data_IF_295878750957
#
_entry.id   IF_295878750957
#
_cell.length_a   1.000
_cell.length_b   1.000
_cell.length_c   1.000
_cell.angle_alpha   90.00
_cell.angle_beta   90.00
_cell.angle_gamma   90.00
#
_symmetry.space_group_name_H-M   'P 1'
#
loop_
_entity.id
_entity.type
_entity.pdbx_description
1 polymer ?
#
# COMPACT_ATOMS: atom_id res chain seq x y z
N UNK A 1 16.22 -7.14 3.85
CA UNK A 1 16.31 -8.06 2.47
C UNK A 1 16.75 -7.12 1.39
N UNK A 2 17.45 -7.48 0.26
CA UNK A 2 17.66 -7.04 -0.89
C UNK A 2 16.72 -7.48 -1.82
N UNK A 3 16.42 -7.06 -3.11
CA UNK A 3 15.75 -7.60 -4.20
C UNK A 3 16.62 -8.37 -5.42
N UNK A 4 16.33 -7.92 -6.44
CA UNK A 4 16.73 -9.05 -7.35
C UNK A 4 18.23 -8.04 -7.50
N UNK A 5 18.10 -7.07 -7.68
CA UNK A 5 19.54 -5.68 -7.76
C UNK A 5 20.13 -6.22 -6.56
N UNK A 6 20.20 -7.04 -5.92
CA UNK A 6 21.34 -7.24 -4.32
C UNK A 6 21.83 -6.38 -4.06
N UNK A 7 20.81 -5.30 -3.61
CA UNK A 7 20.89 -3.88 -3.17
C UNK A 7 20.66 -3.73 -1.63
N UNK A 8 21.02 -3.69 -0.75
CA UNK A 8 20.62 -3.40 0.60
C UNK A 8 20.51 -2.25 1.11
N UNK A 9 19.35 -2.04 1.74
CA UNK A 9 19.11 -0.62 2.06
C UNK A 9 20.12 0.41 2.76
N UNK A 10 20.86 -0.55 3.66
CA UNK A 10 22.04 0.38 4.20
C UNK A 10 22.75 0.49 3.39
N UNK A 11 23.19 0.06 2.20
CA UNK A 11 24.32 0.46 0.94
C UNK A 11 23.53 2.04 0.76
N UNK A 12 22.11 2.15 -0.18
CA UNK A 12 21.63 3.28 -0.64
C UNK A 12 21.50 4.37 0.81
N UNK A 13 20.95 4.05 2.11
CA UNK A 13 21.34 4.93 3.15
C UNK A 13 22.56 5.66 3.38
N UNK A 14 23.48 4.78 3.46
CA UNK A 14 24.70 5.39 3.76
C UNK A 14 25.55 6.22 2.33
N UNK A 15 25.27 6.10 1.38
CA UNK A 15 25.53 6.18 0.11
C UNK A 15 24.47 7.11 -0.78
N UNK A 16 23.02 8.03 0.24
CA UNK A 16 21.88 8.90 0.09
C UNK A 16 22.86 9.99 -0.45
N UNK A 17 23.93 10.92 0.09
CA UNK A 17 23.85 11.93 -0.46
C UNK A 17 24.58 12.22 -1.70
N UNK A 18 25.57 11.21 -2.56
CA UNK A 18 26.12 10.63 -2.98
C UNK A 18 24.65 10.60 -4.87
N UNK A 19 23.76 9.66 -4.40
CA UNK A 19 22.71 8.73 -5.08
C UNK A 19 21.84 9.49 -5.70
N UNK A 20 21.52 10.35 -4.39
CA UNK A 20 20.36 11.33 -4.63
C UNK A 20 19.96 11.93 -6.13
N UNK A 21 21.21 12.33 -6.31
CA UNK A 21 20.98 13.27 -7.33
C UNK A 21 20.65 12.77 -8.75
N UNK A 22 21.57 11.12 -8.46
CA UNK A 22 21.52 10.54 -10.14
C UNK A 22 19.56 9.47 -10.02
N UNK A 23 19.81 9.29 -8.54
CA UNK A 23 17.92 8.50 -8.24
C UNK A 23 16.76 9.40 -8.60
N UNK A 24 17.50 11.20 -8.44
CA UNK A 24 16.10 12.34 -8.88
C UNK A 24 15.74 12.17 -10.41
N UNK A 25 16.79 11.91 -11.14
CA UNK A 25 16.83 12.46 -12.32
C UNK A 25 16.18 10.70 -13.21
N UNK A 26 16.41 9.62 -12.62
CA UNK A 26 16.11 8.26 -12.88
C UNK A 26 13.95 8.40 -12.61
N UNK A 27 13.57 9.25 -11.34
CA UNK A 27 12.86 8.66 -10.88
C UNK A 27 12.11 10.01 -11.87
N UNK A 28 12.26 11.16 -11.72
CA UNK A 28 11.66 12.16 -12.63
C UNK A 28 11.45 11.76 -13.84
N UNK A 29 12.56 11.18 -14.35
CA UNK A 29 12.22 10.54 -16.29
C UNK A 29 11.09 9.49 -16.05
N UNK A 30 11.24 8.24 -14.90
CA UNK A 30 9.61 7.55 -14.80
C UNK A 30 9.02 8.28 -14.60
N UNK A 31 8.51 8.89 -13.74
CA UNK A 31 6.80 9.83 -13.49
C UNK A 31 6.77 10.41 -15.33
N UNK A 32 7.75 11.13 -15.83
CA UNK A 32 6.97 11.83 -17.09
C UNK A 32 6.98 10.99 -17.94
N UNK A 33 7.52 10.00 -18.00
CA UNK A 33 7.20 8.84 -19.36
C UNK A 33 6.24 7.99 -18.50
N UNK A 34 5.58 8.17 -17.74
CA UNK A 34 4.52 7.06 -17.28
C UNK A 34 5.27 5.74 -17.00
N UNK A 35 6.66 5.37 -17.27
CA UNK A 35 7.21 3.93 -17.48
C UNK A 35 7.68 3.66 -16.38
N UNK A 36 7.93 2.19 -15.80
CA UNK A 36 8.38 1.73 -14.90
C UNK A 36 9.68 1.06 -15.65
N UNK A 37 10.99 1.13 -14.98
CA UNK A 37 12.21 0.40 -15.43
C UNK A 37 12.20 -1.14 -15.15
N UNK A 38 12.28 -1.76 -16.22
CA UNK A 38 12.00 -3.30 -16.16
C UNK A 38 12.93 -3.94 -15.51
N UNK A 39 14.13 -3.59 -14.42
CA UNK A 39 15.01 -4.25 -13.29
C UNK A 39 13.68 -4.12 -12.44
N UNK A 40 12.80 -2.65 -12.03
CA UNK A 40 11.91 -2.67 -10.86
C UNK A 40 10.46 -3.54 -11.15
N UNK A 41 9.91 -4.27 -12.13
CA UNK A 41 9.02 -5.09 -12.01
C UNK A 41 9.59 -6.29 -11.79
N UNK A 42 10.84 -6.62 -11.28
CA UNK A 42 11.37 -7.91 -10.95
C UNK A 42 11.17 -8.05 -9.46
N UNK A 43 10.62 -9.35 -8.76
CA UNK A 43 10.89 -9.35 -7.28
C UNK A 43 11.04 -10.63 -7.18
N UNK A 44 11.85 -11.20 -5.99
CA UNK A 44 12.22 -11.76 -5.14
C UNK A 44 11.01 -12.73 -4.42
N UNK A 45 10.08 -13.81 -5.00
CA UNK A 45 9.50 -13.93 -3.95
C UNK A 45 10.06 -14.98 -2.47
N UNK A 46 9.47 -14.45 -1.61
CA UNK A 46 10.09 -15.39 -0.21
C UNK A 46 8.86 -15.73 0.75
N UNK A 47 8.21 -17.02 0.85
CA UNK A 47 7.42 -17.50 1.50
C UNK A 47 7.59 -17.19 3.08
N UNK A 48 6.79 -16.73 3.61
CA UNK A 48 6.76 -16.39 5.10
C UNK A 48 5.66 -17.44 5.75
N UNK A 49 5.81 -18.11 6.32
CA UNK A 49 4.77 -19.13 7.19
C UNK A 49 4.09 -18.32 8.07
N UNK A 50 2.48 -18.52 7.77
CA UNK A 50 1.88 -17.87 8.65
C UNK A 50 1.01 -18.70 9.87
N UNK A 51 0.52 -19.77 9.41
CA UNK A 51 0.26 -20.13 10.75
C UNK A 51 0.09 -22.14 10.16
N UNK A 52 -0.41 -22.64 11.17
CA UNK A 52 -1.37 -24.33 10.71
C UNK A 52 0.35 -24.99 9.95
N UNK A 53 -0.14 -26.02 9.15
CA UNK A 53 0.84 -27.24 9.29
C UNK A 53 1.67 -26.17 7.93
N UNK A 54 3.05 -26.71 7.69
CA UNK A 54 4.55 -26.30 7.41
C UNK A 54 4.44 -26.91 6.06
N UNK A 55 3.56 -28.15 5.47
CA UNK A 55 3.62 -28.71 4.63
C UNK A 55 2.68 -28.59 3.55
N UNK A 56 1.73 -27.74 4.05
CA UNK A 56 0.49 -27.22 3.11
C UNK A 56 0.96 -25.76 2.75
N UNK A 57 1.11 -25.57 1.60
CA UNK A 57 1.64 -24.22 0.83
C UNK A 57 0.60 -22.82 0.83
N UNK A 58 -0.64 -23.52 1.07
CA UNK A 58 -1.70 -22.37 1.95
C UNK A 58 -1.69 -21.63 2.73
N UNK A 59 -0.44 -21.92 3.88
CA UNK A 59 -0.64 -22.03 5.01
C UNK A 59 0.80 -20.66 5.25
N UNK A 60 1.34 -20.52 3.88
CA UNK A 60 2.69 -19.81 3.52
C UNK A 60 1.89 -18.30 3.21
N UNK A 61 2.33 -17.20 3.02
CA UNK A 61 1.98 -15.54 2.81
C UNK A 61 3.55 -15.21 1.70
N UNK A 62 3.35 -15.36 0.23
CA UNK A 62 4.51 -14.80 -0.44
C UNK A 62 4.77 -13.18 0.01
N UNK A 63 5.90 -12.54 0.14
CA UNK A 63 6.22 -11.82 -0.05
C UNK A 63 7.45 -11.36 -1.05
N UNK A 64 6.83 -10.53 -1.74
CA UNK A 64 7.64 -9.60 -2.66
C UNK A 64 8.36 -8.79 -2.40
N UNK A 65 9.84 -9.50 -2.44
CA UNK A 65 11.13 -8.39 -2.19
C UNK A 65 11.62 -7.54 -3.70
N UNK A 66 10.89 -6.17 -3.61
CA UNK A 66 11.52 -5.82 -5.43
C UNK A 66 12.50 -4.52 -5.04
N UNK A 67 13.28 -4.12 -5.90
CA UNK A 67 14.22 -3.25 -5.46
C UNK A 67 14.13 -2.45 -4.81
N UNK A 68 14.69 -1.87 -3.75
CA UNK A 68 15.15 -0.90 -2.79
C UNK A 68 15.11 0.21 -3.18
N UNK A 69 15.80 0.72 -4.69
CA UNK A 69 15.43 1.93 -4.98
C UNK A 69 13.83 2.08 -6.03
N UNK A 70 13.44 0.98 -6.24
CA UNK A 70 11.94 0.88 -6.73
C UNK A 70 10.93 1.53 -5.14
N UNK A 71 11.06 0.86 -4.40
CA UNK A 71 10.41 1.10 -3.29
C UNK A 71 10.40 2.89 -2.89
N UNK A 72 11.59 3.43 -2.71
CA UNK A 72 11.78 4.75 -2.38
C UNK A 72 10.81 5.56 -3.14
N UNK A 73 10.80 5.09 -5.08
CA UNK A 73 10.21 5.79 -5.64
C UNK A 73 8.35 5.94 -5.33
N UNK A 74 8.22 4.35 -5.02
CA UNK A 74 6.94 4.17 -4.58
C UNK A 74 6.36 5.04 -3.28
N UNK A 75 6.90 5.18 -2.50
CA UNK A 75 7.15 5.79 -1.50
C UNK A 75 6.99 6.83 -1.62
N UNK A 76 7.74 7.54 -2.63
CA UNK A 76 7.52 9.38 -3.10
C UNK A 76 5.78 9.56 -3.19
N UNK A 77 5.66 8.30 -4.42
CA UNK A 77 3.80 8.38 -5.49
C UNK A 77 3.01 8.37 -4.71
N UNK A 78 3.29 7.28 -3.38
CA UNK A 78 2.53 7.09 -2.50
C UNK A 78 2.29 8.26 -1.79
N UNK A 79 2.70 8.79 -0.91
CA UNK A 79 2.86 9.87 0.02
C UNK A 79 1.99 11.25 -0.81
N UNK A 80 2.13 11.45 -1.95
CA UNK A 80 1.43 12.16 -2.91
C UNK A 80 -0.12 11.89 -3.31
N UNK A 81 0.00 10.89 -3.50
CA UNK A 81 -1.65 10.04 -3.59
C UNK A 81 -2.26 10.32 -2.33
N UNK A 82 -1.93 9.80 -0.81
CA UNK A 82 -2.30 9.88 -0.10
C UNK A 82 -2.13 11.43 0.21
N UNK A 83 -1.56 11.80 0.01
CA UNK A 83 -2.33 13.91 0.40
C UNK A 83 -3.06 13.98 -0.59
N UNK A 84 -3.23 13.73 -1.74
CA UNK A 84 -4.30 14.44 -2.51
C UNK A 84 -5.36 13.65 -1.70
N UNK A 85 -5.93 12.72 -1.82
CA UNK A 85 -7.08 12.02 -0.80
C UNK A 85 -6.92 12.12 0.09
N UNK A 86 -6.31 13.28 1.14
CA UNK A 86 -6.76 14.01 2.47
C UNK A 86 -7.23 14.91 2.16
N UNK A 87 -6.41 15.64 1.13
CA UNK A 87 -6.88 17.48 1.13
C UNK A 87 -8.50 17.60 0.71
N UNK A 88 -8.60 16.14 -0.45
CA UNK A 88 -10.00 16.49 -1.04
C UNK A 88 -11.14 15.41 -0.60
N UNK A 89 -10.55 15.16 0.71
CA UNK A 89 -12.10 14.13 1.57
C UNK A 89 -12.26 13.09 0.87
N UNK A 90 -11.45 12.17 -0.12
CA UNK A 90 -11.62 11.30 -0.75
C UNK A 90 -12.04 9.89 -0.28
N UNK A 91 -11.81 9.82 1.22
CA UNK A 91 -11.74 8.56 2.03
C UNK A 91 -12.55 8.75 3.11
N UNK A 92 -13.53 7.60 3.82
CA UNK A 92 -14.26 7.64 4.49
C UNK A 92 -13.59 7.99 5.85
N UNK A 93 -14.60 8.66 6.43
CA UNK A 93 -14.09 8.76 7.94
C UNK A 93 -14.36 7.86 9.08
N UNK A 94 -14.81 7.05 8.51
CA UNK A 94 -15.03 5.35 9.43
C UNK A 94 -13.74 4.46 8.64
N UNK A 95 -12.65 5.19 7.74
CA UNK A 95 -11.97 4.26 7.36
C UNK A 95 -10.57 4.55 8.04
N UNK A 96 -10.05 3.64 9.59
CA UNK A 96 -8.75 3.73 10.63
C UNK A 96 -7.57 2.96 9.82
N UNK A 97 -8.06 2.37 9.20
CA UNK A 97 -6.76 1.47 8.25
C UNK A 97 -6.00 2.17 7.49
N UNK A 98 -4.36 1.83 7.67
CA UNK A 98 -3.80 2.80 6.12
C UNK A 98 -4.07 4.34 6.18
N UNK A 99 -4.57 4.90 7.45
CA UNK A 99 -5.13 6.58 7.27
C UNK A 99 -3.83 7.23 8.44
N UNK A 100 -3.55 8.03 8.11
CA UNK A 100 -2.71 9.18 9.25
C UNK A 100 -3.84 9.25 10.19
N UNK A 101 -3.49 9.24 11.36
CA UNK A 101 -3.89 10.11 13.18
C UNK A 101 -5.31 9.03 12.89
N UNK A 102 -5.57 7.33 12.22
CA UNK A 102 -6.20 6.68 13.16
C UNK A 102 -5.32 5.44 12.65
N UNK A 103 -6.06 4.59 14.46
CA UNK A 103 -5.54 3.53 14.55
C UNK A 103 -6.47 2.25 14.53
N UNK A 104 -5.96 1.22 15.51
CA UNK A 104 -6.94 0.27 15.64
C UNK A 104 -7.45 0.48 17.10
N UNK A 105 -6.95 1.42 17.87
CA UNK A 105 -7.58 2.14 19.06
C UNK A 105 -8.12 2.59 19.02
N UNK A 106 -8.16 4.18 17.65
CA UNK A 106 -9.42 5.05 17.51
C UNK A 106 -10.90 4.51 17.28
N UNK A 107 -10.27 3.09 16.20
CA UNK A 107 -11.76 2.30 16.05
C UNK A 107 -12.31 1.76 17.11
N UNK A 108 -11.90 1.28 17.92
CA UNK A 108 -12.24 0.31 19.00
C UNK A 108 -12.93 1.29 19.78
N UNK A 109 -12.03 2.51 20.11
CA UNK A 109 -12.95 3.65 21.27
C UNK A 109 -13.96 4.35 20.34
N UNK A 110 -14.01 4.46 19.38
CA UNK A 110 -15.39 5.33 18.30
C UNK A 110 -16.28 4.29 18.04
N UNK A 111 -16.56 2.56 18.14
CA UNK A 111 -17.11 1.65 17.35
C UNK A 111 -17.66 1.50 19.19
N UNK A 112 -16.98 1.60 20.34
CA UNK A 112 -17.21 1.36 21.91
C UNK A 112 -18.23 2.29 22.31
N UNK A 113 -18.12 3.34 22.16
CA UNK A 113 -18.97 4.94 22.48
C UNK A 113 -20.15 4.75 21.50
N UNK A 114 -20.08 4.30 20.32
CA UNK A 114 -21.56 4.49 19.52
C UNK A 114 -22.27 3.23 20.41
N UNK A 115 -21.25 1.68 20.83
CA UNK A 115 -22.72 0.89 21.01
C UNK A 115 -23.03 1.36 22.70
N UNK A 116 -22.04 2.02 23.39
CA UNK A 116 -22.89 2.45 24.72
C UNK A 116 -23.54 3.23 24.50
N UNK A 117 -23.58 4.11 23.80
CA UNK A 117 -24.78 5.41 23.35
C UNK A 117 -26.19 4.64 23.33
N UNK A 118 -26.30 3.57 22.07
CA UNK A 118 -27.65 2.65 21.71
C UNK A 118 -27.71 1.44 23.31
N UNK A 119 -26.76 1.44 24.21
CA UNK A 119 -27.37 0.65 24.85
C UNK A 119 -27.76 1.42 26.06
N UNK A 120 -27.65 2.28 26.31
CA UNK A 120 -27.90 3.55 27.06
C UNK A 120 -29.12 3.67 26.61
N UNK A 121 -29.98 4.44 25.35
CA UNK A 121 -30.80 4.27 25.02
C UNK A 121 -31.84 3.06 25.13
N UNK A 122 -31.65 2.32 25.97
CA UNK A 122 -32.28 0.88 26.07
C UNK A 122 -32.56 0.47 24.58
N UNK A 123 -31.78 1.03 23.59
CA UNK A 123 -31.79 -0.29 22.27
C UNK A 123 -30.92 -1.33 22.18
N UNK A 124 -30.96 -2.29 21.31
CA UNK A 124 -29.70 -3.08 21.04
C UNK A 124 -29.45 -2.81 20.06
N UNK A 125 -27.71 -3.21 20.27
CA UNK A 125 -26.93 -3.07 19.20
C UNK A 125 -26.65 -4.56 18.60
N UNK A 126 -26.84 -4.72 17.06
CA UNK A 126 -26.49 -5.97 16.61
C UNK A 126 -24.59 -5.45 15.85
N UNK A 127 -23.76 -6.60 15.71
CA UNK A 127 -22.33 -6.00 15.32
C UNK A 127 -22.35 -7.67 14.29
N UNK A 128 -21.88 -6.76 12.79
CA UNK A 128 -21.38 -8.05 11.36
C UNK A 128 -19.93 -7.84 11.65
N UNK A 129 -19.14 -8.50 11.32
CA UNK A 129 -17.80 -8.53 11.00
C UNK A 129 -17.72 -9.30 9.78
N UNK A 130 -16.54 -8.24 9.04
CA UNK A 130 -16.53 -9.01 7.63
C UNK A 130 -14.48 -9.07 7.42
N UNK A 131 -14.87 -10.26 6.85
CA UNK A 131 -13.10 -9.76 6.35
C UNK A 131 -13.24 -10.42 5.16
N UNK A 132 -11.91 -10.16 4.17
CA UNK A 132 -11.72 -10.73 2.67
C UNK A 132 -10.85 -11.65 2.53
N UNK A 133 -10.73 -12.51 2.32
CA UNK A 133 -10.13 -13.33 2.01
C UNK A 133 -8.95 -13.16 0.93
N UNK A 134 -7.63 -13.39 1.34
CA UNK A 134 -6.83 -12.84 0.21
C UNK A 134 -6.75 -11.66 -0.49
N UNK A 135 -7.13 -10.79 0.31
CA UNK A 135 -7.94 -9.15 -0.41
C UNK A 135 -6.90 -8.53 -1.42
N UNK A 136 -5.54 -8.75 -0.75
CA UNK A 136 -4.26 -8.22 -1.87
C UNK A 136 -4.21 -9.21 -3.04
N UNK A 137 -4.07 -10.37 -2.78
CA UNK A 137 -4.36 -11.51 -4.10
C UNK A 137 -5.48 -11.56 -5.10
N UNK A 138 -6.94 -10.61 -4.47
CA UNK A 138 -7.86 -10.87 -5.56
C UNK A 138 -8.08 -9.68 -6.09
N UNK A 139 -7.48 -8.76 -6.00
CA UNK A 139 -7.71 -7.12 -6.02
C UNK A 139 -8.00 -7.03 -7.66
N UNK A 140 -8.70 -6.92 -8.59
CA UNK A 140 -8.90 -6.78 -9.95
C UNK A 140 -8.12 -5.37 -9.93
N UNK A 141 -7.10 -5.66 -10.63
CA UNK A 141 -5.94 -4.54 -11.26
C UNK A 141 -6.91 -3.60 -11.99
N UNK A 142 -7.65 -3.94 -13.14
CA UNK A 142 -8.70 -3.06 -13.74
C UNK A 142 -10.07 -2.08 -13.42
N UNK A 143 -10.39 -2.79 -12.16
CA UNK A 143 -11.48 -1.89 -11.29
C UNK A 143 -10.33 -0.97 -9.85
N UNK A 144 -9.54 -1.76 -9.86
CA UNK A 144 -8.11 -0.60 -9.15
C UNK A 144 -8.29 0.85 -9.75
N UNK A 145 -7.16 0.37 -11.25
CA UNK A 145 -6.95 1.31 -11.68
C UNK A 145 -8.06 2.65 -11.99
N UNK A 146 -9.51 1.67 -12.74
CA UNK A 146 -10.58 2.68 -12.53
C UNK A 146 -10.87 2.97 -11.38
N UNK A 147 -11.16 2.98 -10.30
CA UNK A 147 -11.48 3.66 -9.32
C UNK A 147 -10.40 4.94 -8.87
N UNK A 148 -9.06 4.92 -9.10
CA UNK A 148 -8.11 5.53 -8.97
C UNK A 148 -8.28 6.38 -9.85
N UNK A 149 -8.68 6.54 -10.89
CA UNK A 149 -9.01 7.29 -11.89
C UNK A 149 -10.38 8.14 -11.12
N UNK A 150 -11.82 7.58 -10.80
CA UNK A 150 -12.30 7.97 -10.17
C UNK A 150 -12.45 8.61 -8.85
N UNK A 151 -11.47 8.54 -8.48
CA UNK A 151 -10.72 9.50 -7.13
C UNK A 151 -9.56 10.88 -7.70
N UNK A 152 -9.95 10.82 -8.79
CA UNK A 152 -9.08 12.15 -9.70
C UNK A 152 -7.29 11.79 -9.92
N UNK A 153 -7.19 11.01 -9.71
CA UNK A 153 -5.63 10.76 -9.95
C UNK A 153 -5.52 9.82 -11.49
N UNK A 154 -5.06 10.66 -12.39
CA UNK A 154 -5.11 10.57 -13.97
C UNK A 154 -3.36 10.98 -14.47
N UNK A 155 -3.50 10.80 -15.92
CA UNK A 155 -2.50 11.11 -16.42
C UNK A 155 -1.11 9.72 -16.12
N UNK A 156 0.33 10.34 -16.32
CA UNK A 156 1.25 9.83 -16.26
C UNK A 156 1.08 9.14 -14.96
N UNK A 157 1.22 9.75 -14.20
CA UNK A 157 1.03 8.89 -12.27
C UNK A 157 -0.16 7.50 -12.80
N UNK A 158 -0.74 7.96 -13.48
CA UNK A 158 -2.10 6.54 -12.98
C UNK A 158 -1.64 5.38 -14.33
N UNK A 159 -1.10 6.07 -15.49
CA UNK A 159 -0.15 4.74 -16.52
C UNK A 159 1.29 4.48 -15.47
N UNK A 160 1.58 5.09 -14.57
CA UNK A 160 2.77 4.41 -13.96
C UNK A 160 2.45 3.28 -13.04
N UNK A 161 1.46 3.64 -12.17
CA UNK A 161 0.82 2.80 -11.74
C UNK A 161 0.10 1.00 -12.43
N UNK A 162 -0.41 1.67 -13.67
CA UNK A 162 -0.93 0.64 -14.68
C UNK A 162 0.10 -0.08 -14.55
N UNK A 163 1.47 0.31 -15.28
CA UNK A 163 2.89 -0.33 -15.98
C UNK A 163 3.31 -1.33 -14.87
N UNK A 164 3.08 -0.53 -13.89
CA UNK A 164 4.13 -1.50 -12.38
C UNK A 164 3.45 -3.10 -12.05
N UNK A 165 2.22 -3.68 -12.52
CA UNK A 165 1.66 -4.43 -11.96
C UNK A 165 1.51 -5.55 -13.65
#
# INVERSE_FOLDING_TARGET
SCGPDNVHPHVLQKTAKATSVPLSHIFQQSLDTGEVPEDWRTANITPIHKKGDRTDPSNYRPVSLTSQVCKVLESIVRDKIVDHLATNNLLSEAQHGFRQGRSCLTNLLETLELWTDILDEGDCADVAYLDFRKAFDLVSHKLLIYKMSKYGISGQILEWIDHFD
#
